data_IF_600044193161
#
_entry.id   IF_600044193161
#
_cell.length_a   1.000
_cell.length_b   1.000
_cell.length_c   1.000
_cell.angle_alpha   90.00
_cell.angle_beta   90.00
_cell.angle_gamma   90.00
#
_symmetry.space_group_name_H-M   'P 1'
#
loop_
_entity.id
_entity.type
_entity.pdbx_description
1 polymer ?
#
# COMPACT_ATOMS: atom_id res chain seq x y z
N UNK A 1 -6.91 17.01 17.33
CA UNK A 1 -7.71 16.09 16.56
C UNK A 1 -9.54 16.14 17.25
N UNK A 2 -9.98 16.64 16.22
CA UNK A 2 -11.82 17.28 17.07
C UNK A 2 -12.19 15.32 16.92
N UNK A 3 -12.44 15.29 18.39
CA UNK A 3 -13.23 14.08 18.64
C UNK A 3 -14.72 13.68 18.29
N UNK A 4 -14.94 12.85 17.47
CA UNK A 4 -16.26 12.25 16.39
C UNK A 4 -16.83 11.34 17.24
N UNK A 5 -17.65 11.18 17.89
CA UNK A 5 -18.51 9.80 18.48
C UNK A 5 -19.06 9.50 17.60
N UNK A 6 -19.31 8.22 17.49
CA UNK A 6 -20.17 7.12 16.66
C UNK A 6 -21.47 8.02 16.58
N UNK A 7 -21.96 8.42 17.38
CA UNK A 7 -23.27 9.38 17.13
C UNK A 7 -23.51 10.66 16.45
N UNK A 8 -22.33 11.45 16.49
CA UNK A 8 -22.08 12.84 15.73
C UNK A 8 -21.74 11.95 14.44
N UNK A 9 -21.08 10.97 13.84
CA UNK A 9 -21.21 10.28 12.80
C UNK A 9 -23.06 10.07 12.34
N UNK A 10 -23.62 9.23 13.12
CA UNK A 10 -25.02 8.65 12.63
C UNK A 10 -25.90 9.95 12.83
N UNK A 11 -25.58 10.89 13.10
CA UNK A 11 -26.24 12.27 12.94
C UNK A 11 -25.96 13.23 11.50
N UNK A 12 -25.16 13.09 11.81
CA UNK A 12 -24.39 13.52 10.27
C UNK A 12 -24.95 12.84 8.85
N UNK A 13 -25.00 11.31 9.06
CA UNK A 13 -25.23 10.71 7.86
C UNK A 13 -27.22 10.88 7.74
N UNK A 14 -28.18 11.06 8.88
CA UNK A 14 -29.14 11.27 8.35
C UNK A 14 -29.58 12.63 8.75
N UNK A 15 -29.04 13.49 8.98
CA UNK A 15 -29.25 14.90 9.06
C UNK A 15 -28.26 15.95 8.72
N UNK A 16 -26.91 15.22 8.27
CA UNK A 16 -26.08 16.43 8.47
C UNK A 16 -26.13 17.15 7.07
N UNK A 17 -25.02 18.69 6.65
CA UNK A 17 -24.87 19.28 5.42
C UNK A 17 -23.72 18.44 5.00
N UNK A 18 -23.75 19.11 3.79
CA UNK A 18 -22.23 18.80 2.84
C UNK A 18 -21.33 19.03 3.35
N UNK A 19 -20.81 20.14 4.10
CA UNK A 19 -19.72 20.49 5.02
C UNK A 19 -19.39 19.75 5.50
N UNK A 20 -20.07 18.66 6.49
CA UNK A 20 -19.95 18.04 7.36
C UNK A 20 -19.35 16.62 6.41
N UNK A 21 -20.45 16.38 5.27
CA UNK A 21 -20.04 14.88 4.62
C UNK A 21 -18.58 15.11 4.29
N UNK A 22 -18.35 16.90 3.91
CA UNK A 22 -16.74 16.63 3.34
C UNK A 22 -15.40 16.77 4.34
N UNK A 23 -15.89 16.90 5.40
CA UNK A 23 -14.54 16.74 6.59
C UNK A 23 -14.88 15.59 6.72
N UNK A 24 -16.09 14.38 6.79
CA UNK A 24 -15.57 13.17 6.72
C UNK A 24 -14.68 12.25 6.02
N UNK A 25 -14.99 12.48 4.56
CA UNK A 25 -14.39 12.62 3.48
C UNK A 25 -12.82 12.95 3.23
N UNK A 26 -12.70 13.79 3.87
CA UNK A 26 -11.08 14.15 4.15
C UNK A 26 -10.69 13.38 4.98
N UNK A 27 -11.19 13.09 6.26
CA UNK A 27 -10.50 12.11 7.00
C UNK A 27 -10.59 11.17 6.55
N UNK A 28 -11.55 9.98 5.88
CA UNK A 28 -11.36 9.01 5.31
C UNK A 28 -10.37 9.06 4.47
N UNK A 29 -10.26 9.60 3.38
CA UNK A 29 -8.48 9.94 3.20
C UNK A 29 -7.87 10.23 3.34
N UNK A 30 -7.51 10.55 4.57
CA UNK A 30 -6.03 10.63 5.01
C UNK A 30 -5.70 9.62 5.78
N UNK A 31 -6.67 8.72 6.37
CA UNK A 31 -6.56 7.21 6.96
C UNK A 31 -7.56 6.29 6.83
N UNK A 32 -8.05 5.54 5.99
CA UNK A 32 -9.13 4.60 5.28
C UNK A 32 -9.05 3.20 6.68
N UNK A 33 -8.23 3.38 7.45
CA UNK A 33 -8.46 2.32 8.74
C UNK A 33 -8.27 2.77 9.92
N UNK A 34 -7.96 4.31 9.92
CA UNK A 34 -8.39 5.16 10.90
C UNK A 34 -9.88 4.80 11.95
N UNK A 35 -9.51 5.56 12.99
CA UNK A 35 -11.19 6.06 13.95
C UNK A 35 -12.17 6.09 13.10
N UNK A 36 -12.23 7.80 12.25
CA UNK A 36 -13.39 8.08 12.13
C UNK A 36 -13.84 6.73 10.79
N UNK A 37 -12.80 5.99 9.88
CA UNK A 37 -13.63 5.14 9.12
C UNK A 37 -14.25 4.23 9.70
N UNK A 38 -13.53 3.52 11.01
CA UNK A 38 -14.34 2.53 11.48
C UNK A 38 -15.73 3.26 12.26
N UNK A 39 -16.01 3.74 12.56
CA UNK A 39 -17.30 4.70 12.75
C UNK A 39 -18.23 4.63 12.06
N UNK A 40 -17.43 5.00 10.46
CA UNK A 40 -18.51 5.22 9.68
C UNK A 40 -18.91 3.88 8.76
N UNK A 41 -18.00 3.09 9.45
CA UNK A 41 -18.47 1.47 8.83
C UNK A 41 -19.36 1.18 9.96
N UNK A 42 -19.17 1.09 11.46
CA UNK A 42 -20.38 0.95 12.12
C UNK A 42 -21.44 1.07 11.91
N UNK A 43 -21.86 2.56 11.98
CA UNK A 43 -22.72 3.49 11.12
C UNK A 43 -23.54 2.43 9.64
N UNK A 44 -22.57 2.50 8.29
CA UNK A 44 -23.08 1.51 7.55
C UNK A 44 -23.59 0.44 7.98
N UNK A 45 -23.10 -0.53 8.42
CA UNK A 45 -23.48 -1.80 8.76
C UNK A 45 -25.24 -1.62 9.44
N UNK A 46 -25.22 -0.60 10.52
CA UNK A 46 -27.02 -0.77 10.46
C UNK A 46 -27.82 0.03 9.58
N UNK A 47 -27.38 0.58 8.39
CA UNK A 47 -27.80 1.65 7.25
C UNK A 47 -28.03 1.05 6.19
N UNK A 48 -29.50 0.88 5.40
CA UNK A 48 -29.70 0.78 4.36
C UNK A 48 -29.07 1.28 3.28
N UNK A 49 -28.24 1.11 2.08
CA UNK A 49 -27.01 1.87 1.31
C UNK A 49 -28.03 2.47 0.41
N UNK A 50 -28.33 3.79 0.81
CA UNK A 50 -28.78 4.91 -0.49
C UNK A 50 -28.02 6.60 0.18
N UNK A 51 -28.42 6.87 -1.07
CA UNK A 51 -27.92 8.85 -0.76
C UNK A 51 -25.94 8.46 -0.72
N UNK A 52 -26.14 9.33 0.92
CA UNK A 52 -25.02 9.85 1.41
C UNK A 52 -24.09 8.64 2.15
N UNK A 53 -25.11 7.39 2.15
CA UNK A 53 -24.25 6.21 3.18
C UNK A 53 -23.68 5.37 1.86
N UNK A 54 -24.09 5.25 0.79
CA UNK A 54 -23.36 4.95 -0.36
C UNK A 54 -22.28 5.42 -0.72
N UNK A 55 -23.09 6.53 -0.81
CA UNK A 55 -21.49 7.85 -1.35
C UNK A 55 -19.92 7.66 -0.49
N UNK A 56 -20.32 7.53 0.63
CA UNK A 56 -19.29 7.10 1.43
C UNK A 56 -18.33 5.76 1.63
N UNK A 57 -19.47 4.72 1.77
CA UNK A 57 -18.96 3.66 1.39
C UNK A 57 -17.85 3.36 0.59
N UNK A 58 -18.30 3.79 -1.39
CA UNK A 58 -17.73 4.26 -2.38
C UNK A 58 -16.62 5.16 -1.63
N UNK A 59 -16.08 6.31 -1.35
CA UNK A 59 -15.28 6.70 -0.93
C UNK A 59 -14.25 6.10 0.10
N UNK A 60 -14.80 4.95 1.11
CA UNK A 60 -13.95 4.30 1.77
C UNK A 60 -13.28 3.60 0.88
N UNK A 61 -14.21 2.88 -0.12
CA UNK A 61 -13.21 1.61 -0.91
C UNK A 61 -12.40 2.08 -1.58
N UNK A 62 -12.51 3.54 -2.21
CA UNK A 62 -11.68 3.85 -3.36
C UNK A 62 -10.53 4.23 -2.51
N UNK A 63 -10.39 4.86 -1.38
CA UNK A 63 -9.29 5.58 -0.50
C UNK A 63 -8.61 4.11 -0.05
N UNK A 64 -8.74 2.64 0.26
CA UNK A 64 -8.16 2.00 0.82
C UNK A 64 -7.82 0.88 -0.61
N UNK A 65 -8.45 1.60 -1.90
CA UNK A 65 -7.53 0.40 -3.19
C UNK A 65 -6.84 1.83 -3.85
N UNK A 66 -6.85 2.98 -3.47
CA UNK A 66 -5.52 3.96 -3.80
C UNK A 66 -4.76 3.62 -2.26
N UNK A 67 -4.75 3.10 -1.12
CA UNK A 67 -3.39 3.19 -0.40
C UNK A 67 -2.73 1.83 -0.57
N UNK A 68 -3.58 0.66 -0.78
CA UNK A 68 -2.73 -0.50 -1.63
C UNK A 68 -2.30 -0.41 -2.85
N UNK A 69 -2.78 0.54 -3.65
CA UNK A 69 -2.01 0.65 -4.89
C UNK A 69 -0.43 1.54 -4.28
N UNK A 70 -0.68 2.19 -3.35
CA UNK A 70 0.78 3.41 -3.39
C UNK A 70 1.76 2.16 -2.37
N UNK A 71 1.21 1.21 -1.41
CA UNK A 71 2.33 0.38 -0.87
C UNK A 71 2.46 -0.59 -1.69
N UNK A 72 2.32 -1.32 -2.90
CA UNK A 72 2.44 -1.80 -4.31
C UNK A 72 3.71 -0.89 -4.68
N UNK A 73 3.63 -0.26 -4.93
CA UNK A 73 4.71 1.57 -5.97
C UNK A 73 5.38 0.93 -4.82
N UNK A 74 5.48 1.58 -3.10
CA UNK A 74 6.31 1.02 -2.40
C UNK A 74 7.69 -0.26 -2.56
N UNK A 75 6.60 -1.39 -2.67
CA UNK A 75 7.33 -2.80 -2.68
C UNK A 75 7.96 -2.43 -3.61
N UNK A 76 7.09 -2.11 -5.08
CA UNK A 76 8.63 -2.25 -6.25
C UNK A 76 9.01 -1.18 -6.35
N UNK A 77 9.34 -0.07 -5.55
CA UNK A 77 10.47 0.44 -5.49
C UNK A 77 11.66 -0.15 -4.72
N UNK A 78 11.05 -0.89 -3.44
CA UNK A 78 12.26 -1.45 -2.52
C UNK A 78 12.75 -2.55 -4.06
N UNK A 79 12.05 -3.41 -4.77
CA UNK A 79 12.69 -4.39 -5.69
C UNK A 79 13.23 -4.05 -6.76
N UNK A 80 13.53 -2.48 -7.26
CA UNK A 80 14.07 -2.33 -7.96
C UNK A 80 15.35 -1.89 -7.05
N UNK A 81 15.61 -1.12 -6.47
CA UNK A 81 16.70 -1.15 -4.99
C UNK A 81 17.77 -1.95 -5.28
N UNK A 82 16.84 -3.18 -4.56
CA UNK A 82 17.84 -4.64 -4.25
C UNK A 82 18.20 -5.37 -5.70
N UNK A 83 17.81 -5.13 -6.62
CA UNK A 83 18.40 -5.64 -8.23
C UNK A 83 19.38 -4.49 -8.30
N UNK A 84 19.36 -2.69 -8.32
CA UNK A 84 20.47 -2.21 -8.43
C UNK A 84 21.16 -2.28 -7.52
N UNK A 85 21.44 -2.79 -6.05
CA UNK A 85 22.60 -2.83 -5.43
C UNK A 85 23.30 -4.33 -5.61
N UNK A 86 22.39 -5.46 -6.01
CA UNK A 86 23.05 -6.33 -6.53
C UNK A 86 24.16 -6.39 -7.60
N UNK A 87 23.80 -5.64 -8.53
CA UNK A 87 24.79 -5.16 -9.88
C UNK A 87 23.98 -6.48 -10.33
N UNK A 88 23.62 -7.54 -10.57
CA UNK A 88 23.08 -8.26 -11.66
C UNK A 88 22.18 -7.41 -12.26
N UNK A 89 22.03 -8.05 -13.83
CA UNK A 89 20.73 -8.10 -14.74
C UNK A 89 19.55 -8.12 -13.99
N UNK A 90 18.30 -8.14 -14.89
CA UNK A 90 17.11 -8.64 -14.22
C UNK A 90 16.83 -9.90 -14.53
N UNK A 91 17.41 -10.25 -16.01
CA UNK A 91 17.43 -11.87 -16.30
C UNK A 91 18.05 -12.59 -14.97
N UNK A 92 19.40 -12.20 -14.73
CA UNK A 92 20.17 -12.78 -13.73
C UNK A 92 19.20 -12.98 -12.38
N UNK A 93 18.74 -11.36 -12.08
CA UNK A 93 17.78 -11.71 -10.65
C UNK A 93 16.71 -12.32 -10.98
N UNK A 94 16.01 -12.19 -11.87
CA UNK A 94 14.87 -13.85 -12.19
C UNK A 94 15.42 -14.72 -11.68
N UNK A 95 16.08 -15.42 -12.55
CA UNK A 95 16.79 -16.71 -12.34
C UNK A 95 17.76 -17.29 -11.19
N UNK A 96 17.90 -15.85 -10.25
CA UNK A 96 18.54 -16.64 -9.22
C UNK A 96 17.75 -16.63 -7.94
N UNK A 97 16.41 -15.53 -7.74
CA UNK A 97 15.02 -15.59 -6.67
C UNK A 97 14.35 -16.44 -7.40
N UNK A 98 14.07 -17.35 -8.42
CA UNK A 98 13.34 -18.13 -8.97
C UNK A 98 12.12 -17.95 -9.19
N UNK A 99 12.18 -16.57 -10.13
CA UNK A 99 10.87 -15.80 -10.51
C UNK A 99 10.91 -15.94 -11.80
N UNK A 100 9.58 -16.07 -12.91
CA UNK A 100 9.78 -15.73 -14.46
C UNK A 100 9.77 -14.12 -14.20
N UNK A 101 10.00 -13.77 -15.92
CA UNK A 101 10.39 -11.97 -15.85
C UNK A 101 9.62 -11.64 -16.07
N UNK A 102 7.79 -12.31 -16.40
CA UNK A 102 6.78 -11.50 -16.80
C UNK A 102 6.58 -11.35 -15.28
N UNK A 103 6.73 -12.11 -14.43
CA UNK A 103 5.92 -12.25 -13.20
C UNK A 103 6.94 -10.94 -12.14
N UNK A 104 8.22 -11.04 -12.26
CA UNK A 104 9.29 -9.56 -11.72
C UNK A 104 8.46 -8.56 -12.25
N UNK A 105 8.38 -8.34 -13.67
CA UNK A 105 7.85 -7.26 -14.16
C UNK A 105 6.49 -6.57 -13.48
N UNK A 106 5.57 -7.67 -13.17
CA UNK A 106 4.26 -7.08 -12.57
C UNK A 106 4.43 -6.80 -11.31
N UNK A 107 5.58 -7.21 -10.27
CA UNK A 107 5.80 -6.64 -9.60
C UNK A 107 6.65 -5.41 -9.45
N UNK A 108 7.39 -5.15 -10.45
CA UNK A 108 8.35 -3.87 -11.26
C UNK A 108 7.29 -2.42 -11.29
N UNK A 109 5.97 -3.55 -11.75
CA UNK A 109 5.01 -2.30 -12.46
C UNK A 109 4.07 -2.05 -11.33
N UNK A 110 4.32 -3.16 -9.79
CA UNK A 110 3.11 -2.93 -8.62
C UNK A 110 1.94 -3.30 -9.19
N UNK A 111 1.31 -3.83 -10.33
CA UNK A 111 0.44 -4.80 -10.65
C UNK A 111 -0.16 -5.65 -9.21
N UNK A 112 0.90 -6.46 -8.48
CA UNK A 112 0.80 -6.92 -7.39
C UNK A 112 2.45 -6.88 -6.34
N UNK A 113 1.97 -7.51 -5.31
CA UNK A 113 3.23 -7.41 -4.40
C UNK A 113 3.50 -8.79 -4.20
N UNK A 114 5.05 -8.94 -4.52
CA UNK A 114 5.37 -10.18 -4.04
C UNK A 114 5.27 -10.50 -2.55
N UNK A 115 5.08 -12.08 -2.32
CA UNK A 115 5.03 -12.75 -0.86
C UNK A 115 6.22 -12.29 -0.22
N UNK A 116 5.69 -12.34 0.89
CA UNK A 116 7.09 -11.54 1.94
C UNK A 116 8.34 -12.63 2.32
N UNK A 117 8.03 -13.97 2.03
CA UNK A 117 9.07 -15.11 1.80
C UNK A 117 9.72 -14.73 0.65
N UNK A 118 9.40 -14.51 -0.98
CA UNK A 118 10.20 -14.02 -1.88
C UNK A 118 10.84 -12.45 -1.68
N UNK A 119 10.70 -11.51 -0.70
CA UNK A 119 11.22 -10.30 -0.41
C UNK A 119 12.21 -10.60 0.13
N UNK A 120 12.20 -11.67 1.34
CA UNK A 120 13.30 -11.95 2.29
C UNK A 120 14.47 -12.95 1.13
N UNK A 121 14.05 -13.72 0.24
CA UNK A 121 14.38 -14.20 -0.66
C UNK A 121 15.48 -13.37 -1.62
N UNK A 122 14.88 -11.68 -2.37
CA UNK A 122 15.51 -10.84 -3.25
C UNK A 122 16.36 -10.22 -1.90
N UNK A 123 16.37 -9.65 -0.88
CA UNK A 123 17.09 -9.01 0.06
C UNK A 123 18.26 -9.70 0.13
N UNK A 124 18.13 -11.35 0.99
CA UNK A 124 19.43 -12.05 0.83
C UNK A 124 20.45 -11.91 -0.56
N UNK A 125 19.71 -12.34 -1.64
CA UNK A 125 20.64 -12.35 -2.85
C UNK A 125 21.28 -10.95 -3.09
N UNK A 126 20.98 -9.86 -2.55
CA UNK A 126 21.16 -8.70 -2.82
C UNK A 126 22.15 -8.53 -1.84
N UNK A 127 22.00 -8.63 -0.94
CA UNK A 127 23.42 -8.52 0.35
C UNK A 127 24.51 -9.65 0.12
N UNK A 128 24.23 -10.15 -0.22
CA UNK A 128 25.37 -11.57 -1.06
C UNK A 128 26.32 -10.74 -1.97
N UNK A 129 25.46 -10.61 -3.44
CA UNK A 129 26.09 -10.06 -4.05
C UNK A 129 27.22 -8.70 -3.34
N UNK A 130 26.63 -7.97 -3.09
CA UNK A 130 27.16 -6.05 -2.60
C UNK A 130 28.08 -6.75 -1.80
N UNK A 131 28.11 -8.09 -0.96
CA UNK A 131 29.87 -8.72 -0.09
C UNK A 131 30.84 -9.26 -0.44
N UNK A 132 30.52 -10.17 -2.02
CA UNK A 132 31.16 -10.50 -3.21
C UNK A 132 31.57 -9.09 -3.91
N UNK A 133 31.11 -8.26 -4.51
CA UNK A 133 31.56 -7.32 -4.68
C UNK A 133 32.57 -6.29 -3.98
N UNK A 134 32.81 -6.10 -2.67
CA UNK A 134 33.23 -5.85 -1.77
C UNK A 134 34.83 -6.29 -1.15
N UNK A 135 34.64 -7.53 -1.34
CA UNK A 135 35.42 -8.13 -1.44
C UNK A 135 36.40 -8.36 -2.55
N UNK A 136 36.00 -8.08 -3.69
CA UNK A 136 37.16 -7.78 -5.18
C UNK A 136 37.70 -7.02 -5.30
N UNK A 137 37.39 -5.55 -4.42
CA UNK A 137 38.41 -4.57 -4.70
C UNK A 137 39.48 -4.76 -3.80
N UNK A 138 40.55 -5.29 -4.25
CA UNK A 138 42.01 -5.03 -3.76
C UNK A 138 41.94 -3.52 -3.51
N UNK A 139 42.62 -2.88 -1.98
CA UNK A 139 42.92 -1.77 -1.72
C UNK A 139 44.03 -1.32 -3.02
N UNK A 140 44.01 -0.77 -3.60
CA UNK A 140 44.40 -0.19 -5.09
C UNK A 140 45.58 0.57 -4.21
N UNK A 141 47.15 0.31 -4.08
CA UNK A 141 47.89 0.84 -3.51
C UNK A 141 48.52 2.33 -4.41
#
# INVERSE_FOLDING_TARGET
>A
MEFWPTSAIRSALQTGDIATWQLIVVALKRDPYGRTARQVEEVLEGTEPYGISKALSEVLTRARAHLEANERAEVARHVRVLIERSGLSRQEFCSRVGVPPDTLSEYLDGKVSPPASLMIRMRRLSDRFVKMHTRGTPDAI
#
